data_IF_498667765255
#
_entry.id   IF_498667765255
#
_cell.length_a   1.000
_cell.length_b   1.000
_cell.length_c   1.000
_cell.angle_alpha   90.00
_cell.angle_beta   90.00
_cell.angle_gamma   90.00
#
_symmetry.space_group_name_H-M   'P 1'
#
loop_
_entity.id
_entity.type
_entity.pdbx_description
1 polymer ?
#
# COMPACT_ATOMS: atom_id res chain seq x y z
N UNK A 1 -0.42 -31.90 -61.80
CA UNK A 1 -0.63 -30.85 -60.84
C UNK A 1 -0.58 -31.50 -59.19
N UNK A 2 0.41 -30.80 -58.67
CA UNK A 2 0.40 -31.09 -57.24
C UNK A 2 -0.42 -31.52 -55.90
N UNK A 3 0.34 -32.19 -54.81
CA UNK A 3 -0.11 -32.75 -54.18
C UNK A 3 -1.27 -31.60 -53.18
N UNK A 4 -2.26 -31.87 -51.97
CA UNK A 4 -1.59 -32.84 -51.06
C UNK A 4 -3.09 -33.54 -50.06
N UNK A 5 -3.11 -34.36 -48.94
CA UNK A 5 -3.30 -35.26 -48.11
C UNK A 5 -3.93 -34.89 -47.40
N UNK A 6 -5.05 -35.60 -46.81
CA UNK A 6 -6.20 -35.69 -45.73
C UNK A 6 -5.58 -35.43 -43.86
N UNK A 7 -6.34 -34.87 -43.29
CA UNK A 7 -6.65 -35.70 -41.79
C UNK A 7 -7.96 -35.69 -41.35
N UNK A 8 -8.52 -36.54 -41.05
CA UNK A 8 -8.09 -37.59 -39.75
C UNK A 8 -7.84 -36.27 -38.16
N UNK A 9 -9.30 -36.35 -38.55
CA UNK A 9 -8.91 -36.11 -36.38
C UNK A 9 -9.12 -37.21 -35.69
N UNK A 10 -7.61 -37.05 -34.90
CA UNK A 10 -7.05 -38.49 -33.79
C UNK A 10 -8.03 -38.34 -32.78
N UNK A 11 -8.19 -39.62 -32.06
CA UNK A 11 -8.67 -39.74 -30.84
C UNK A 11 -7.49 -39.74 -30.26
N UNK A 12 -7.17 -39.98 -29.23
CA UNK A 12 -5.78 -39.63 -28.12
C UNK A 12 -5.30 -38.19 -27.11
N UNK A 13 -6.05 -37.53 -25.94
CA UNK A 13 -5.42 -38.79 -24.37
C UNK A 13 -6.87 -38.49 -23.78
N UNK A 14 -7.39 -39.35 -23.50
CA UNK A 14 -7.93 -39.36 -21.22
C UNK A 14 -6.02 -39.18 -20.68
N UNK A 15 -6.33 -37.68 -20.64
CA UNK A 15 -5.12 -37.83 -19.63
C UNK A 15 -5.66 -37.79 -17.62
N UNK A 16 -6.03 -39.21 -16.89
CA UNK A 16 -6.02 -39.01 -15.93
C UNK A 16 -5.41 -37.98 -14.92
N UNK A 17 -6.52 -36.95 -14.39
CA UNK A 17 -5.56 -36.09 -13.20
C UNK A 17 -6.58 -37.07 -12.03
N UNK A 18 -5.62 -37.80 -11.49
CA UNK A 18 -5.38 -38.14 -10.49
C UNK A 18 -3.91 -37.65 -9.92
N UNK A 19 -3.98 -36.30 -9.60
CA UNK A 19 -2.43 -35.60 -9.36
C UNK A 19 -3.00 -35.70 -7.94
N UNK A 20 -1.79 -35.92 -7.27
CA UNK A 20 -2.30 -36.21 -5.75
C UNK A 20 -2.76 -35.23 -4.72
N UNK A 21 -3.86 -35.32 -4.21
CA UNK A 21 -4.08 -34.04 -3.24
C UNK A 21 -3.49 -33.64 -2.47
N UNK A 22 -2.54 -34.32 -2.31
CA UNK A 22 -1.32 -33.69 -1.17
C UNK A 22 -0.26 -32.75 -2.10
N UNK A 23 -0.24 -33.03 -3.32
CA UNK A 23 0.94 -32.08 -3.96
C UNK A 23 0.26 -30.89 -4.76
N UNK A 24 -1.11 -31.15 -4.50
CA UNK A 24 -1.71 -29.63 -4.94
C UNK A 24 -2.31 -28.84 -3.25
N UNK A 25 -2.56 -29.65 -2.20
CA UNK A 25 -1.59 -28.55 -1.14
C UNK A 25 -1.21 -28.19 -0.88
N UNK A 26 0.45 -28.70 -1.05
CA UNK A 26 1.38 -27.94 -1.18
C UNK A 26 1.92 -27.07 -1.92
N UNK A 27 1.48 -27.10 -3.25
CA UNK A 27 1.71 -26.10 -4.30
C UNK A 27 0.36 -24.77 -3.91
N UNK A 28 -0.74 -24.91 -3.27
CA UNK A 28 -1.42 -24.13 -2.70
C UNK A 28 -0.86 -23.69 -1.83
N UNK A 29 -0.34 -24.07 -0.42
CA UNK A 29 0.19 -23.87 0.41
C UNK A 29 1.68 -22.98 0.58
N UNK A 30 2.30 -23.72 -0.77
CA UNK A 30 3.54 -23.03 -1.03
C UNK A 30 3.50 -21.50 -1.69
N UNK A 31 2.29 -21.78 -2.16
CA UNK A 31 1.84 -20.26 -3.14
C UNK A 31 0.63 -19.05 -1.88
N UNK A 32 0.16 -19.74 -1.29
CA UNK A 32 -0.32 -19.04 -0.14
C UNK A 32 0.58 -18.38 1.11
N UNK A 33 1.76 -19.33 1.09
CA UNK A 33 2.89 -18.97 2.15
C UNK A 33 3.79 -18.16 1.21
N UNK A 34 3.85 -18.36 -0.09
CA UNK A 34 4.91 -17.02 -0.89
C UNK A 34 3.76 -15.98 -0.95
N UNK A 35 2.55 -15.97 -1.10
CA UNK A 35 2.11 -14.76 -1.65
C UNK A 35 1.88 -13.73 -0.09
N UNK A 36 1.58 -14.61 1.82
CA UNK A 36 1.61 -14.00 3.17
C UNK A 36 3.25 -13.67 2.96
N UNK A 37 4.19 -14.58 2.63
CA UNK A 37 5.42 -14.14 2.99
C UNK A 37 5.74 -12.25 1.76
N UNK A 38 5.07 -12.90 0.85
CA UNK A 38 5.21 -11.59 0.14
C UNK A 38 4.41 -10.61 0.77
N UNK A 39 3.47 -10.73 1.19
CA UNK A 39 2.21 -9.82 1.81
C UNK A 39 3.10 -8.67 3.07
N UNK A 40 4.12 -9.56 3.93
CA UNK A 40 4.83 -9.90 5.11
C UNK A 40 5.92 -8.49 4.86
N UNK A 41 6.24 -7.04 5.36
CA UNK A 41 7.50 -6.49 5.34
C UNK A 41 8.46 -7.57 6.22
N UNK A 42 9.41 -7.63 5.19
CA UNK A 42 10.66 -8.78 6.31
C UNK A 42 11.28 -7.52 6.96
N UNK A 43 12.07 -8.27 7.83
CA UNK A 43 12.71 -7.63 8.91
C UNK A 43 14.00 -6.77 8.42
N UNK A 44 14.21 -7.14 7.24
CA UNK A 44 15.53 -5.72 6.23
C UNK A 44 14.60 -5.03 6.05
N UNK A 45 13.53 -4.68 5.78
CA UNK A 45 12.56 -3.97 5.22
C UNK A 45 12.39 -2.94 6.15
N UNK A 46 11.79 -3.58 7.20
CA UNK A 46 11.22 -3.12 8.47
C UNK A 46 12.54 -2.44 9.00
N UNK A 47 13.77 -2.73 9.50
CA UNK A 47 15.21 -2.10 9.56
C UNK A 47 15.19 -0.88 8.79
N UNK A 48 15.28 -0.67 7.41
CA UNK A 48 15.58 0.25 6.89
C UNK A 48 14.61 1.32 6.90
N UNK A 49 13.37 0.49 6.97
CA UNK A 49 12.19 1.54 7.07
C UNK A 49 12.21 2.86 8.47
N UNK A 50 12.60 1.50 9.61
CA UNK A 50 12.58 2.48 11.38
C UNK A 50 14.29 3.24 11.02
N UNK A 51 15.11 2.86 10.21
CA UNK A 51 16.15 3.64 10.14
C UNK A 51 16.18 5.44 9.76
N UNK A 52 15.27 4.98 8.88
CA UNK A 52 15.00 6.11 7.98
C UNK A 52 13.80 6.98 8.63
N UNK A 53 12.78 6.67 9.78
CA UNK A 53 12.00 7.12 10.29
C UNK A 53 12.36 8.58 10.79
N UNK A 54 13.47 8.19 11.45
CA UNK A 54 13.74 9.94 12.59
C UNK A 54 14.18 10.88 11.44
N UNK A 55 14.59 10.66 10.11
CA UNK A 55 14.58 11.75 9.27
C UNK A 55 14.09 11.89 8.95
N UNK A 56 13.01 11.38 8.71
CA UNK A 56 11.90 11.76 8.08
C UNK A 56 10.63 12.71 9.06
N UNK A 57 10.44 12.10 10.12
CA UNK A 57 9.83 12.95 11.19
C UNK A 57 10.63 14.15 12.15
N UNK A 58 11.83 14.37 11.40
CA UNK A 58 12.78 15.52 12.11
C UNK A 58 12.04 16.67 12.33
N UNK A 59 12.39 17.57 13.04
CA UNK A 59 11.76 19.04 13.22
C UNK A 59 10.11 18.84 13.48
N UNK A 60 9.27 18.41 12.92
CA UNK A 60 7.92 18.44 12.73
C UNK A 60 7.46 17.90 13.39
N UNK A 61 7.58 16.29 13.48
CA UNK A 61 7.10 14.74 13.81
C UNK A 61 6.23 14.94 11.87
N UNK A 62 7.36 15.21 10.99
CA UNK A 62 7.02 14.42 9.61
C UNK A 62 5.32 15.60 9.18
N UNK A 63 5.19 16.41 9.89
CA UNK A 63 3.62 17.22 9.49
C UNK A 63 4.08 17.98 8.07
N UNK A 64 5.49 18.25 7.61
CA UNK A 64 5.67 18.92 6.33
C UNK A 64 5.29 17.63 5.03
N UNK A 65 5.99 17.27 5.85
CA UNK A 65 5.61 15.26 4.38
C UNK A 65 4.62 15.23 4.23
N UNK A 66 3.79 15.28 5.48
CA UNK A 66 2.23 14.93 5.24
C UNK A 66 1.23 15.45 4.73
N UNK A 67 1.87 17.14 4.56
CA UNK A 67 1.23 18.06 3.82
C UNK A 67 1.78 18.21 2.53
N UNK A 68 3.06 18.02 2.31
CA UNK A 68 3.23 18.04 0.31
C UNK A 68 3.12 16.49 0.10
N UNK A 69 3.08 15.58 0.75
CA UNK A 69 1.94 14.25 0.29
C UNK A 69 0.80 14.57 -0.43
N UNK A 70 -0.27 15.33 0.68
CA UNK A 70 -1.04 15.27 0.13
C UNK A 70 -1.16 16.50 -1.28
N UNK A 71 -0.59 17.89 -1.32
CA UNK A 71 -0.16 18.05 -2.43
C UNK A 71 0.17 17.97 -3.66
N UNK A 72 0.98 16.74 -3.91
CA UNK A 72 1.30 15.86 -4.63
C UNK A 72 0.19 14.92 -5.16
N UNK A 73 -0.52 14.19 -3.95
CA UNK A 73 -1.51 13.58 -4.11
C UNK A 73 -2.81 14.23 -5.02
N UNK A 74 -3.34 15.29 -4.64
CA UNK A 74 -4.17 16.04 -5.34
C UNK A 74 -3.85 16.91 -6.46
N UNK A 75 -2.60 16.83 -6.70
CA UNK A 75 -1.74 17.14 -8.16
C UNK A 75 -2.27 16.04 -9.27
N UNK A 76 -1.44 15.09 -9.02
CA UNK A 76 -1.30 13.75 -9.59
C UNK A 76 -2.98 13.51 -9.74
N UNK A 77 -4.07 13.93 -8.93
CA UNK A 77 -5.08 13.07 -8.77
C UNK A 77 -6.35 14.27 -8.58
N UNK A 78 -6.54 15.15 -9.47
CA UNK A 78 -7.65 16.19 -9.18
C UNK A 78 -8.86 15.96 -8.38
N UNK A 79 -9.54 14.84 -8.88
CA UNK A 79 -10.90 14.44 -8.54
C UNK A 79 -10.79 13.52 -6.95
N UNK A 80 -9.87 13.91 -6.68
CA UNK A 80 -9.52 13.40 -5.16
C UNK A 80 -9.64 14.65 -4.22
N UNK A 81 -9.67 16.10 -4.72
CA UNK A 81 -9.56 17.06 -4.06
C UNK A 81 -11.29 17.36 -3.40
N UNK A 82 -12.08 17.22 -4.34
CA UNK A 82 -13.63 16.90 -4.37
C UNK A 82 -14.19 16.12 -2.77
N UNK A 83 -13.39 14.74 -3.21
CA UNK A 83 -13.46 13.62 -1.99
C UNK A 83 -13.16 14.24 -0.68
N UNK A 84 -12.02 14.92 -0.60
CA UNK A 84 -11.85 15.62 0.71
C UNK A 84 -12.57 16.82 0.89
N UNK A 85 -13.14 17.32 -0.02
CA UNK A 85 -14.47 18.22 0.12
C UNK A 85 -13.37 19.98 -0.06
N UNK A 86 -12.03 19.54 -1.00
CA UNK A 86 -11.76 21.01 -1.16
C UNK A 86 -11.65 21.48 -2.65
N UNK A 87 -11.61 22.58 -3.48
CA UNK A 87 -11.77 23.19 -4.80
C UNK A 87 -10.45 24.04 -4.82
N UNK A 88 -10.54 24.41 -6.05
CA UNK A 88 -9.22 25.28 -6.72
C UNK A 88 -8.07 24.33 -6.96
N UNK A 89 -6.92 25.14 -6.83
CA UNK A 89 -5.61 24.25 -6.91
C UNK A 89 -5.01 23.71 -5.78
N UNK A 90 -4.43 22.28 -5.99
CA UNK A 90 -3.82 21.75 -4.69
C UNK A 90 -2.42 22.57 -3.83
N UNK A 91 -2.32 23.57 -4.86
CA UNK A 91 -1.07 24.64 -4.26
C UNK A 91 -1.75 25.76 -2.80
N UNK A 92 -2.84 25.59 -3.44
CA UNK A 92 -3.91 27.08 -2.65
C UNK A 92 -3.79 26.60 -1.17
N UNK A 93 -3.91 24.77 -0.93
CA UNK A 93 -4.47 24.69 -0.03
C UNK A 93 -2.94 23.79 1.09
N UNK A 94 -1.89 24.61 0.65
CA UNK A 94 -0.54 24.26 1.58
C UNK A 94 -0.88 25.71 2.49
N UNK A 95 -1.29 26.54 3.14
CA UNK A 95 -1.87 27.26 3.70
C UNK A 95 -2.95 27.40 4.63
N UNK A 96 -3.96 25.72 4.34
CA UNK A 96 -4.90 24.96 4.75
C UNK A 96 -4.88 24.62 6.15
N UNK A 97 -5.54 25.48 7.13
CA UNK A 97 -5.18 24.58 8.52
C UNK A 97 -5.65 22.96 8.87
N UNK A 98 -6.64 22.71 7.95
CA UNK A 98 -7.45 21.74 7.94
C UNK A 98 -6.64 20.45 7.31
N UNK A 99 -6.13 20.93 6.08
CA UNK A 99 -5.31 20.06 5.29
C UNK A 99 -3.71 19.80 6.35
N UNK A 100 -3.34 20.69 7.02
CA UNK A 100 -1.93 20.38 7.30
C UNK A 100 -2.18 19.81 8.60
N UNK A 101 -3.37 19.86 9.49
CA UNK A 101 -3.68 19.22 10.75
C UNK A 101 -4.15 17.65 10.17
N UNK A 102 -4.68 17.57 9.11
CA UNK A 102 -4.71 15.98 8.54
C UNK A 102 -3.43 15.21 7.94
N UNK A 103 -2.71 15.73 6.97
CA UNK A 103 -1.42 15.45 6.92
C UNK A 103 -0.10 15.17 8.13
N UNK A 104 -0.80 15.98 9.47
CA UNK A 104 -0.15 15.90 10.90
C UNK A 104 -0.59 14.50 11.36
N UNK A 105 -1.89 14.32 11.52
CA UNK A 105 -2.60 13.02 11.66
C UNK A 105 -1.96 11.61 10.83
N UNK A 106 -2.12 11.73 9.55
CA UNK A 106 -1.62 10.48 8.97
C UNK A 106 0.05 10.35 9.23
N UNK A 107 0.94 11.19 9.00
CA UNK A 107 2.33 11.09 9.51
C UNK A 107 2.32 10.64 11.25
N UNK A 108 1.74 10.96 12.20
CA UNK A 108 1.28 10.55 13.82
C UNK A 108 0.83 8.91 13.40
N UNK A 109 0.13 8.47 12.16
CA UNK A 109 0.35 7.15 12.66
C UNK A 109 0.58 6.31 11.50
N UNK A 110 1.47 6.68 10.38
CA UNK A 110 2.82 6.25 9.73
C UNK A 110 3.67 5.89 10.69
N UNK A 111 4.02 6.66 11.82
CA UNK A 111 4.98 6.47 12.76
C UNK A 111 4.64 5.46 13.71
N UNK A 112 3.04 5.70 14.15
CA UNK A 112 2.91 4.40 15.13
C UNK A 112 2.77 3.18 14.27
N UNK A 113 2.50 2.79 12.63
CA UNK A 113 2.37 1.37 12.63
C UNK A 113 4.07 1.17 12.31
N UNK A 114 4.90 2.33 12.09
CA UNK A 114 6.05 1.94 12.02
C UNK A 114 7.07 1.76 13.69
N UNK A 115 6.73 2.24 14.54
CA UNK A 115 7.02 1.38 16.14
C UNK A 115 6.36 0.27 16.20
N UNK A 116 5.65 -0.14 15.31
CA UNK A 116 4.46 -1.61 15.70
C UNK A 116 4.86 -2.79 14.06
N UNK A 117 5.87 -2.36 13.62
CA UNK A 117 6.73 -3.02 12.53
C UNK A 117 7.52 -4.40 12.99
N UNK A 118 7.84 -4.53 14.07
CA UNK A 118 8.15 -5.98 14.42
C UNK A 118 6.98 -7.06 14.94
N UNK A 119 5.75 -6.46 15.23
CA UNK A 119 4.82 -6.93 15.44
C UNK A 119 3.55 -6.94 15.16
N UNK A 120 3.44 -7.67 14.20
CA UNK A 120 2.66 -7.53 12.58
C UNK A 120 1.16 -7.78 13.21
N UNK A 121 0.99 -8.90 14.07
CA UNK A 121 -0.58 -8.92 14.42
C UNK A 121 -1.14 -7.75 15.24
N UNK A 122 -0.04 -6.97 16.08
CA UNK A 122 -0.77 -5.61 16.65
C UNK A 122 -0.63 -4.56 15.83
N UNK A 123 0.17 -4.58 14.68
CA UNK A 123 0.39 -3.45 13.61
C UNK A 123 -0.95 -3.31 13.04
N UNK A 124 -1.27 -4.72 12.42
CA UNK A 124 -2.58 -5.17 11.60
C UNK A 124 -3.99 -5.21 12.74
N UNK A 125 -3.53 -4.72 13.54
CA UNK A 125 -4.87 -4.91 14.69
C UNK A 125 -5.37 -3.63 14.83
N UNK A 126 -4.63 -2.64 15.06
CA UNK A 126 -4.18 -1.22 15.45
C UNK A 126 -4.45 -0.37 13.62
N UNK A 127 -4.11 -0.81 12.86
CA UNK A 127 -4.75 0.05 11.63
C UNK A 127 -5.74 -0.81 10.71
N UNK A 128 -6.48 -1.80 11.48
CA UNK A 128 -7.57 -2.41 11.44
C UNK A 128 -8.78 -1.58 11.83
N UNK A 129 -8.41 -1.61 13.47
CA UNK A 129 -9.51 -0.31 14.02
C UNK A 129 -9.56 0.85 13.07
N UNK A 130 -8.08 1.49 12.83
CA UNK A 130 -8.81 2.68 12.39
C UNK A 130 -9.45 3.11 10.85
N UNK A 131 -9.20 1.42 9.82
CA UNK A 131 -9.99 1.04 8.90
C UNK A 131 -11.87 1.26 9.03
N UNK A 132 -11.86 0.60 10.49
CA UNK A 132 -13.41 0.82 10.47
C UNK A 132 -13.77 2.20 10.90
N UNK A 133 -13.11 2.98 11.52
CA UNK A 133 -12.96 4.47 11.53
C UNK A 133 -13.48 5.19 10.69
N UNK A 134 -12.72 5.00 9.45
CA UNK A 134 -12.60 5.05 8.64
C UNK A 134 -14.01 5.20 7.12
N UNK A 135 -15.07 4.39 8.16
CA UNK A 135 -16.20 4.10 7.50
C UNK A 135 -17.13 5.60 8.07
N UNK A 136 -16.57 6.18 9.06
CA UNK A 136 -17.15 7.05 9.19
C UNK A 136 -16.56 8.64 8.88
N UNK A 137 -16.15 8.48 7.78
CA UNK A 137 -15.07 9.77 6.91
C UNK A 137 -15.81 9.98 5.47
N UNK A 138 -16.53 9.04 4.93
CA UNK A 138 -17.44 9.16 3.65
C UNK A 138 -17.07 8.17 3.07
N UNK A 139 -17.30 7.52 1.58
CA UNK A 139 -17.18 6.98 0.85
C UNK A 139 -15.69 6.13 0.62
N UNK A 140 -14.54 6.36 1.45
CA UNK A 140 -12.91 5.54 0.97
C UNK A 140 -13.05 4.44 0.71
N UNK A 141 -12.48 4.33 -0.82
CA UNK A 141 -12.51 3.33 -1.31
C UNK A 141 -10.88 3.10 -1.53
N UNK A 142 -10.46 1.17 -1.93
CA UNK A 142 -9.20 0.78 -1.67
C UNK A 142 -8.31 1.54 -2.88
N UNK A 143 -8.87 1.82 -3.77
CA UNK A 143 -8.27 2.31 -5.15
C UNK A 143 -7.83 3.89 -4.82
N UNK A 144 -8.17 4.46 -3.42
CA UNK A 144 -7.44 5.90 -3.60
C UNK A 144 -5.88 5.79 -2.70
N UNK A 145 -5.80 4.54 -2.04
CA UNK A 145 -4.76 4.58 -1.20
C UNK A 145 -3.48 4.41 -1.87
N UNK A 146 -3.61 3.27 -3.37
CA UNK A 146 -2.33 3.16 -3.71
C UNK A 146 -1.59 4.74 -4.34
N UNK A 147 -2.23 5.48 -4.83
CA UNK A 147 -2.05 6.66 -5.48
C UNK A 147 -1.45 7.66 -4.29
N UNK A 148 -1.97 7.43 -3.19
CA UNK A 148 -1.20 8.25 -1.92
C UNK A 148 -0.27 7.83 -1.27
N UNK A 149 0.35 6.62 -1.63
CA UNK A 149 1.42 5.67 -1.38
C UNK A 149 2.03 6.28 -1.94
N UNK A 150 2.20 6.02 -3.52
CA UNK A 150 2.98 7.29 -4.38
C UNK A 150 3.68 8.52 -3.82
N UNK A 151 2.75 9.44 -3.41
CA UNK A 151 2.75 10.75 -3.00
C UNK A 151 3.76 10.59 -1.65
N UNK A 152 3.30 9.91 -1.01
CA UNK A 152 4.10 9.73 0.11
C UNK A 152 5.49 9.78 0.59
N UNK A 153 5.43 8.65 -0.38
CA UNK A 153 7.16 7.96 -0.60
C UNK A 153 7.81 9.14 -1.62
N UNK A 154 7.39 9.78 -2.65
CA UNK A 154 7.62 11.43 -3.44
C UNK A 154 8.27 12.11 -2.25
N UNK A 155 7.07 12.54 -1.35
CA UNK A 155 7.46 13.89 -0.24
C UNK A 155 8.50 13.22 0.34
N UNK A 156 8.42 11.97 0.90
CA UNK A 156 9.48 11.49 2.08
C UNK A 156 11.09 11.32 1.18
N UNK A 157 10.81 11.24 -0.33
CA UNK A 157 11.90 11.42 -1.12
C UNK A 157 12.85 12.88 -1.16
N UNK A 158 11.51 13.63 -1.22
CA UNK A 158 12.52 15.46 -0.95
C UNK A 158 12.67 16.18 0.16
N UNK A 159 12.35 15.50 1.42
CA UNK A 159 12.92 15.54 2.34
C UNK A 159 13.99 15.09 2.94
N UNK A 160 14.42 14.03 1.97
CA UNK A 160 15.45 13.04 2.83
C UNK A 160 16.29 12.17 1.68
N UNK A 161 16.21 12.69 0.82
CA UNK A 161 16.69 12.18 -0.93
C UNK A 161 17.35 10.44 -1.01
N UNK A 162 18.39 10.64 -1.52
CA UNK A 162 18.85 8.77 -1.35
C UNK A 162 18.33 8.01 -0.05
N UNK A 163 18.39 8.56 1.23
CA UNK A 163 18.51 8.18 2.16
C UNK A 163 17.57 7.43 2.73
N UNK A 164 16.41 7.40 2.16
CA UNK A 164 15.12 6.09 2.10
C UNK A 164 15.36 5.25 1.35
N UNK A 165 15.20 3.87 1.68
CA UNK A 165 14.68 2.71 1.07
C UNK A 165 13.50 2.73 0.18
N UNK A 166 13.24 3.11 -0.73
CA UNK A 166 11.64 3.50 -1.70
C UNK A 166 11.11 1.67 -1.57
N UNK A 167 11.94 0.80 -2.32
CA UNK A 167 11.30 -0.53 -2.28
C UNK A 167 10.94 -1.38 -1.02
N UNK A 168 11.57 -0.75 0.17
CA UNK A 168 11.19 -1.09 1.66
C UNK A 168 9.57 0.00 2.60
N UNK A 169 10.12 1.10 1.61
CA UNK A 169 9.15 1.76 2.33
C UNK A 169 7.71 2.14 1.46
N UNK A 170 7.55 1.17 -0.40
CA UNK A 170 6.51 1.37 -0.44
C UNK A 170 5.75 -0.61 0.24
N UNK A 171 6.32 -1.09 0.26
CA UNK A 171 6.52 -2.88 0.85
C UNK A 171 5.84 -2.25 2.39
N UNK A 172 5.95 -1.57 2.81
CA UNK A 172 5.62 -1.25 4.45
C UNK A 172 4.67 0.28 4.24
N UNK A 173 4.44 0.85 3.21
CA UNK A 173 2.84 1.07 3.17
C UNK A 173 1.55 0.18 2.38
N UNK A 174 2.15 -0.48 1.28
CA UNK A 174 1.33 -1.57 1.18
C UNK A 174 0.70 -2.20 2.16
N UNK A 175 1.64 -2.62 3.27
CA UNK A 175 1.40 -3.75 4.47
C UNK A 175 0.06 -2.62 5.34
N UNK A 176 0.54 -1.44 5.49
CA UNK A 176 -0.39 -0.12 6.23
C UNK A 176 -1.90 0.13 5.51
N UNK A 177 -1.32 0.11 4.38
CA UNK A 177 -2.91 0.19 3.60
C UNK A 177 -3.93 -0.97 3.43
N UNK A 178 -3.20 -2.21 3.63
CA UNK A 178 -4.52 -3.50 3.01
C UNK A 178 -4.68 -3.77 4.14
N UNK A 179 -4.27 -4.04 5.76
CA UNK A 179 -4.84 -3.54 7.07
C UNK A 179 -6.20 -2.80 7.09
N UNK A 180 -5.86 -0.80 7.13
CA UNK A 180 -6.38 -0.01 6.44
C UNK A 180 -8.06 -0.45 5.41
N UNK A 181 -7.32 -0.51 4.70
CA UNK A 181 -8.53 -1.09 3.62
C UNK A 181 -9.28 -2.51 4.21
N UNK A 182 -8.87 -3.19 5.04
CA UNK A 182 -9.76 -4.72 5.35
C UNK A 182 -10.25 -4.35 6.43
N UNK A 183 -10.06 -2.91 7.30
CA UNK A 183 -11.04 -2.33 8.23
C UNK A 183 -12.45 -1.17 7.80
N UNK A 184 -11.87 -0.88 6.35
CA UNK A 184 -12.81 0.08 5.93
C UNK A 184 -14.07 -1.43 5.02
N UNK A 185 -13.62 -2.51 4.97
CA UNK A 185 -14.11 -3.70 3.81
C UNK A 185 -14.93 -4.65 4.83
N UNK A 186 -15.09 -4.25 6.41
CA UNK A 186 -15.35 -5.05 7.24
C UNK A 186 -17.04 -5.14 6.94
#
# INVERSE_FOLDING_TARGET
RVALRPGIFAAVLRRSYTHNLREFSDEFLERKISFEAVTMVSAAQAAAIKSSWGDISSGDGGASVGLDMFIRYFTANPSMMSVFGYSGSPDSLRSNAKLQNHGKKVLQQIGTAVSELDDAAKMTATLKALGVRHKGFGDIKAAYFPPLGVSLIAAMEAKCGAKIDKGAWAAGYKAISDAIISGIES
#
